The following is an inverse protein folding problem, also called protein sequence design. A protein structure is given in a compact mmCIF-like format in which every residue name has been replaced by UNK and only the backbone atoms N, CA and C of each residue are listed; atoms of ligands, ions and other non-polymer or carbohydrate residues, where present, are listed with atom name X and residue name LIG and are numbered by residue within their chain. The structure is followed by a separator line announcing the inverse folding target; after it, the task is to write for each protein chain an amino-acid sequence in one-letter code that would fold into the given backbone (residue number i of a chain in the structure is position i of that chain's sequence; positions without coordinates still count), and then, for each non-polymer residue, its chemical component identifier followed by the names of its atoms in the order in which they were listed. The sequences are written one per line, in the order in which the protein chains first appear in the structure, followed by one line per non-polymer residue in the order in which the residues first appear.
data_IF_643774632631
#
_entry.id   IF_643774632631
#
_cell.length_a   1.000
_cell.length_b   1.000
_cell.length_c   1.000
_cell.angle_alpha   90.00
_cell.angle_beta   90.00
_cell.angle_gamma   90.00
#
_symmetry.space_group_name_H-M   'P 1'
#
loop_
_entity.id
_entity.type
_entity.pdbx_description
1 polymer ?
#
# COMPACT_ATOMS: atom_id res chain seq x y z
N UNK A 1 8.71 13.73 21.93
CA UNK A 1 9.02 15.39 21.28
C UNK A 1 7.96 16.01 21.39
N UNK A 2 7.61 17.03 22.61
CA UNK A 2 6.05 17.85 22.02
C UNK A 2 6.03 18.38 20.96
N UNK A 3 5.20 19.28 21.09
CA UNK A 3 4.82 20.21 19.80
C UNK A 3 5.30 21.60 19.71
N UNK A 4 5.52 21.91 21.08
CA UNK A 4 6.02 23.08 20.99
C UNK A 4 7.73 23.01 21.09
N UNK A 5 8.30 21.95 21.67
CA UNK A 5 9.94 21.78 21.15
C UNK A 5 10.15 21.04 19.69
N UNK A 6 9.57 20.40 19.01
CA UNK A 6 9.08 20.42 17.33
C UNK A 6 9.36 21.78 17.20
N UNK A 7 8.30 22.61 17.33
CA UNK A 7 8.34 24.29 16.48
C UNK A 7 9.66 24.96 16.90
N UNK A 8 9.84 24.98 18.01
CA UNK A 8 11.70 25.72 18.42
C UNK A 8 12.63 24.90 17.85
N UNK A 9 12.58 23.92 17.60
CA UNK A 9 13.41 22.92 16.98
C UNK A 9 13.78 23.22 15.50
N UNK A 10 12.32 23.48 14.92
CA UNK A 10 12.80 24.02 13.37
C UNK A 10 12.84 25.47 13.10
N UNK A 11 12.25 26.16 14.64
CA UNK A 11 12.37 27.97 14.03
C UNK A 11 13.58 28.08 14.30
N UNK A 12 14.57 27.84 15.04
CA UNK A 12 15.95 27.72 15.60
C UNK A 12 16.78 27.33 13.79
N UNK A 13 16.57 26.47 13.35
CA UNK A 13 16.77 26.21 12.37
C UNK A 13 16.46 27.29 11.04
N UNK A 14 15.40 27.81 10.94
CA UNK A 14 15.04 29.02 10.23
C UNK A 14 15.78 30.36 10.64
N UNK A 15 15.91 30.46 11.85
CA UNK A 15 16.60 31.79 12.04
C UNK A 15 17.99 31.74 11.84
N UNK A 16 18.96 30.67 12.55
CA UNK A 16 20.19 30.29 11.70
C UNK A 16 20.41 30.10 10.71
N UNK A 17 19.76 29.98 9.58
CA UNK A 17 20.04 29.79 8.25
C UNK A 17 19.44 30.85 7.46
N UNK A 18 18.71 31.66 7.95
CA UNK A 18 17.86 32.50 6.84
C UNK A 18 18.03 34.03 7.61
N UNK A 19 18.14 34.08 9.18
CA UNK A 19 18.17 35.61 9.62
C UNK A 19 19.17 35.98 10.48
N UNK A 20 20.39 34.97 10.58
CA UNK A 20 21.63 34.70 11.71
C UNK A 20 22.62 35.65 10.45
N UNK A 21 23.02 36.74 11.15
CA UNK A 21 24.41 37.31 9.75
C UNK A 21 25.52 37.74 10.87
N UNK A 22 26.31 37.93 10.86
CA UNK A 22 27.72 38.81 11.60
C UNK A 22 27.12 40.04 12.68
N UNK A 23 25.98 40.70 12.09
CA UNK A 23 25.76 41.88 12.83
C UNK A 23 24.54 41.30 13.45
N UNK A 24 24.01 40.12 13.55
CA UNK A 24 22.76 39.77 14.66
C UNK A 24 23.13 38.75 15.14
N UNK A 25 23.99 38.78 16.76
CA UNK A 25 25.15 37.13 17.35
C UNK A 25 23.52 36.44 18.37
N UNK A 26 22.74 37.69 18.64
CA UNK A 26 21.96 37.17 20.04
C UNK A 26 20.46 36.99 19.88
N UNK A 27 19.51 36.13 20.24
CA UNK A 27 18.55 36.20 20.41
C UNK A 27 17.36 35.52 21.22
N UNK A 28 16.47 35.81 22.19
CA UNK A 28 16.10 35.39 23.02
C UNK A 28 15.50 34.01 22.62
N UNK A 29 15.35 32.87 22.79
CA UNK A 29 14.50 31.44 22.77
C UNK A 29 13.39 32.06 22.88
N UNK A 30 12.52 30.93 22.04
CA UNK A 30 11.38 31.87 21.65
C UNK A 30 10.18 31.25 23.04
N UNK A 31 9.08 32.16 23.10
CA UNK A 31 8.69 31.56 24.26
C UNK A 31 7.06 31.63 24.28
N UNK A 32 6.76 30.57 24.83
CA UNK A 32 5.27 30.07 24.58
C UNK A 32 3.98 30.52 25.38
N UNK A 33 3.43 31.92 24.30
CA UNK A 33 2.74 32.33 25.61
C UNK A 33 1.16 32.12 25.83
N UNK A 34 0.83 30.66 24.90
CA UNK A 34 -0.53 30.04 25.34
C UNK A 34 -0.54 28.96 26.30
N UNK A 35 -1.10 29.11 27.29
CA UNK A 35 -0.99 28.67 28.51
C UNK A 35 -1.50 27.09 28.13
N UNK A 36 -2.98 26.77 27.51
CA UNK A 36 -3.25 25.71 27.20
C UNK A 36 -2.85 24.58 26.28
N UNK A 37 -1.93 24.28 26.29
CA UNK A 37 -1.39 23.27 24.77
C UNK A 37 -1.91 22.48 24.24
N UNK A 38 -3.14 22.37 24.87
CA UNK A 38 -4.16 21.20 24.20
C UNK A 38 -4.86 21.96 22.79
N UNK A 39 -4.84 23.23 22.85
CA UNK A 39 -5.46 24.38 22.00
C UNK A 39 -4.75 23.77 20.26
N UNK A 40 -5.63 24.32 19.39
CA UNK A 40 -5.05 23.77 17.77
C UNK A 40 -3.86 25.02 17.56
N UNK A 41 -4.16 26.66 17.78
CA UNK A 41 -3.38 27.58 17.92
C UNK A 41 -2.44 27.70 19.42
N UNK A 42 -1.58 27.87 19.03
CA UNK A 42 -0.52 28.29 19.95
C UNK A 42 0.47 29.40 19.45
N UNK A 43 0.85 30.52 20.41
CA UNK A 43 1.04 31.84 19.85
C UNK A 43 2.58 31.84 20.83
N UNK A 44 3.65 32.09 20.04
CA UNK A 44 5.04 32.76 20.65
C UNK A 44 5.59 34.02 20.21
N UNK A 45 6.03 34.18 20.92
CA UNK A 45 6.97 35.69 21.13
C UNK A 45 8.22 35.24 21.07
N UNK A 46 9.41 35.71 19.82
CA UNK A 46 10.52 36.28 19.69
C UNK A 46 10.96 37.77 19.91
N UNK A 47 11.93 37.89 20.84
CA UNK A 47 12.83 38.92 21.54
C UNK A 47 13.59 39.25 21.38
N UNK A 48 14.44 40.29 20.38
CA UNK A 48 15.62 40.29 19.97
C UNK A 48 16.10 41.72 20.73
N UNK A 49 17.15 41.81 21.57
CA UNK A 49 17.50 43.34 22.03
C UNK A 49 18.69 43.77 21.31
N UNK A 50 18.71 44.85 21.42
CA UNK A 50 19.52 45.95 20.28
C UNK A 50 20.96 45.88 21.04
N UNK A 51 21.32 45.33 22.39
CA UNK A 51 22.13 45.21 22.96
C UNK A 51 21.96 43.69 23.76
N UNK A 52 23.08 43.05 23.69
CA UNK A 52 22.98 41.57 24.60
C UNK A 52 24.62 41.77 25.58
N UNK A 53 24.32 41.38 26.92
CA UNK A 53 25.31 41.20 28.03
C UNK A 53 25.91 39.79 27.44
N UNK A 54 27.48 40.56 27.24
CA UNK A 54 28.62 38.97 26.75
C UNK A 54 28.75 38.52 28.50
N UNK A 55 29.43 39.43 29.61
CA UNK A 55 30.03 38.89 30.62
C UNK A 55 29.85 40.48 31.64
N UNK A 56 29.86 39.74 33.12
CA UNK A 56 29.97 40.82 34.42
C UNK A 56 31.38 40.89 34.56
N UNK A 57 31.83 42.37 35.02
CA UNK A 57 33.19 42.52 35.04
C UNK A 57 33.41 42.00 36.93
N UNK A 58 33.78 40.96 37.32
CA UNK A 58 33.91 40.50 38.32
C UNK A 58 34.75 40.60 39.21
N UNK A 59 35.44 41.47 38.63
CA UNK A 59 37.52 41.78 39.05
C UNK A 59 37.34 43.14 40.05
N UNK A 60 38.06 43.48 41.18
CA UNK A 60 37.86 44.19 41.50
C UNK A 60 38.93 45.41 41.19
N UNK A 61 38.97 46.91 40.73
CA UNK A 61 39.82 47.67 40.10
C UNK A 61 40.07 48.58 41.41
N UNK A 62 41.23 48.55 41.68
CA UNK A 62 41.65 50.04 42.23
C UNK A 62 42.11 51.00 41.35
N UNK A 63 41.90 52.31 42.17
CA UNK A 63 42.68 53.64 41.89
C UNK A 63 43.73 53.52 42.01
N UNK A 64 44.75 54.84 41.38
CA UNK A 64 45.89 55.09 41.56
C UNK A 64 46.05 55.29 43.31
N UNK A 65 44.75 55.27 44.10
CA UNK A 65 45.29 55.81 45.70
C UNK A 65 45.22 54.46 46.53
N UNK A 66 44.42 53.38 45.49
CA UNK A 66 44.35 51.83 46.16
C UNK A 66 42.85 51.86 47.10
N UNK A 67 42.18 52.75 46.48
CA UNK A 67 40.60 52.46 46.58
C UNK A 67 39.67 51.53 45.76
N UNK A 68 39.51 50.69 46.49
CA UNK A 68 38.23 49.72 45.83
C UNK A 68 37.24 50.21 44.83
N UNK A 69 37.25 50.41 43.13
CA UNK A 69 36.11 50.89 42.47
C UNK A 69 35.56 49.62 42.10
N UNK A 70 34.49 49.36 42.97
CA UNK A 70 33.63 48.31 42.48
C UNK A 70 33.18 48.79 41.17
N UNK A 71 33.41 47.44 39.88
CA UNK A 71 33.14 47.87 38.53
C UNK A 71 31.56 47.48 38.89
N UNK A 72 30.46 48.27 38.59
CA UNK A 72 28.64 47.81 38.62
C UNK A 72 29.08 47.59 36.81
N UNK A 73 29.41 47.69 36.13
CA UNK A 73 29.29 47.51 34.38
C UNK A 73 29.23 46.09 34.39
N UNK A 74 28.12 45.89 33.23
CA UNK A 74 28.21 44.23 32.52
C UNK A 74 28.86 44.80 31.42
N UNK A 75 29.53 44.25 31.04
CA UNK A 75 29.76 44.51 29.21
C UNK A 75 28.65 44.20 28.29
N UNK A 76 28.02 44.96 27.79
CA UNK A 76 26.66 44.47 26.43
C UNK A 76 27.97 44.97 25.21
N UNK A 77 27.34 44.02 24.21
CA UNK A 77 26.96 44.49 22.50
C UNK A 77 26.59 44.31 21.76
N UNK A 78 26.34 45.69 21.15
CA UNK A 78 25.32 46.38 20.38
C UNK A 78 25.29 45.19 18.99
N UNK A 79 24.02 44.86 18.59
CA UNK A 79 23.56 44.46 17.16
C UNK A 79 22.34 45.04 16.48
N UNK A 80 22.61 44.87 15.70
CA UNK A 80 21.47 45.30 14.10
C UNK A 80 20.28 44.40 14.33
N UNK A 81 19.04 44.91 14.80
CA UNK A 81 18.07 44.48 14.64
C UNK A 81 17.52 44.22 13.11
N UNK A 82 16.74 43.09 13.12
CA UNK A 82 16.46 42.53 11.45
C UNK A 82 14.89 43.96 11.55
N UNK A 83 14.99 44.20 9.99
CA UNK A 83 13.96 44.81 9.46
C UNK A 83 12.25 44.00 9.75
N UNK A 84 11.79 44.56 10.18
CA UNK A 84 10.47 43.55 10.15
C UNK A 84 9.67 42.80 9.00
N UNK A 85 9.41 43.95 7.58
CA UNK A 85 9.36 43.62 6.58
C UNK A 85 10.29 42.61 6.03
N UNK A 86 11.59 42.51 5.72
CA UNK A 86 12.39 41.63 5.95
C UNK A 86 12.16 40.29 6.41
N UNK A 87 12.01 40.29 8.01
CA UNK A 87 12.13 39.47 8.47
C UNK A 87 10.72 38.43 8.12
N UNK A 88 9.28 39.07 7.90
CA UNK A 88 8.22 38.48 7.53
C UNK A 88 8.27 37.90 6.29
N UNK A 89 8.83 38.28 5.50
CA UNK A 89 9.07 37.86 3.66
C UNK A 89 10.25 36.76 4.42
N UNK A 90 11.06 36.46 5.07
CA UNK A 90 11.80 35.35 5.04
C UNK A 90 11.01 34.57 6.03
N UNK A 91 10.16 34.59 6.71
CA UNK A 91 9.76 33.84 7.76
C UNK A 91 8.44 32.81 6.98
N UNK A 92 7.89 33.81 5.81
CA UNK A 92 6.80 33.43 5.06
C UNK A 92 7.20 32.35 3.88
N UNK A 93 8.66 33.00 3.04
CA UNK A 93 9.15 32.38 2.20
C UNK A 93 9.61 30.66 3.08
N UNK A 94 9.97 30.89 3.92
CA UNK A 94 10.35 29.59 4.52
C UNK A 94 9.31 28.62 4.97
N UNK A 95 8.20 29.24 5.62
CA UNK A 95 7.32 28.06 6.44
C UNK A 95 5.57 27.53 5.52
N UNK A 96 5.57 29.02 4.68
CA UNK A 96 4.10 28.76 4.07
C UNK A 96 4.08 27.43 3.11
N UNK A 97 5.07 27.02 2.55
CA UNK A 97 5.39 25.83 1.94
C UNK A 97 5.08 24.71 2.73
N UNK A 98 4.64 24.73 3.95
CA UNK A 98 4.32 23.53 5.09
C UNK A 98 2.66 23.87 5.18
N UNK A 99 1.78 24.51 4.70
CA UNK A 99 0.30 25.22 4.91
C UNK A 99 -0.38 23.97 4.22
N UNK A 100 -1.54 24.17 5.09
CA UNK A 100 -2.31 22.76 4.97
C UNK A 100 -3.61 23.65 4.26
N UNK A 101 -4.21 23.01 3.43
CA UNK A 101 -5.31 23.62 3.19
C UNK A 101 -6.41 22.58 2.56
N UNK A 102 -7.79 22.63 3.17
CA UNK A 102 -8.85 22.03 2.25
C UNK A 102 -9.57 22.82 1.34
N UNK A 103 -9.36 23.00 -0.13
CA UNK A 103 -10.31 23.86 -0.74
C UNK A 103 -9.60 25.47 -0.65
N UNK A 104 -10.48 26.22 -0.21
CA UNK A 104 -10.40 27.41 -0.27
C UNK A 104 -9.81 27.94 1.66
N UNK A 105 -10.45 27.26 2.28
CA UNK A 105 -10.00 27.10 3.71
C UNK A 105 -8.13 26.65 4.30
N UNK A 106 -7.71 27.69 4.90
CA UNK A 106 -6.46 27.46 5.20
C UNK A 106 -6.68 26.56 6.73
N UNK A 107 -5.77 25.52 6.92
CA UNK A 107 -6.75 24.55 8.47
C UNK A 107 -4.96 24.64 8.87
N UNK A 108 -4.03 24.29 8.42
CA UNK A 108 -2.67 24.52 9.19
C UNK A 108 -1.99 25.21 8.78
N UNK A 109 -1.58 26.65 9.77
CA UNK A 109 -0.89 27.00 8.98
C UNK A 109 0.31 28.27 10.25
N UNK A 110 1.51 28.79 9.81
CA UNK A 110 1.99 29.69 10.20
C UNK A 110 1.75 31.33 10.22
N UNK A 111 1.97 32.41 11.05
CA UNK A 111 2.25 33.33 10.60
C UNK A 111 2.67 34.13 11.68
N UNK A 112 3.35 35.12 10.95
CA UNK A 112 4.26 36.31 12.24
C UNK A 112 3.58 38.11 12.02
N UNK A 113 3.20 38.69 13.05
CA UNK A 113 2.67 40.16 13.29
C UNK A 113 3.68 40.79 14.32
N UNK A 114 3.98 42.18 13.59
CA UNK A 114 4.57 42.84 14.61
C UNK A 114 4.21 43.03 16.07
N UNK A 115 4.44 43.04 17.30
CA UNK A 115 3.80 43.43 18.42
C UNK A 115 4.23 44.41 19.12
N UNK A 116 5.41 45.25 18.58
CA UNK A 116 5.76 46.50 18.79
C UNK A 116 4.59 47.45 18.66
N UNK A 117 3.40 47.43 19.41
CA UNK A 117 1.89 48.28 19.56
C UNK A 117 2.76 49.90 20.07
N UNK A 118 3.75 50.46 20.26
CA UNK A 118 4.24 51.69 20.69
C UNK A 118 5.52 51.68 19.75
N UNK A 119 5.10 52.64 19.39
CA UNK A 119 6.17 53.58 18.52
C UNK A 119 7.31 54.13 19.52
N UNK A 120 7.44 54.23 21.04
CA UNK A 120 7.98 54.27 21.90
C UNK A 120 9.11 53.23 22.20
N UNK A 121 9.11 52.47 21.60
CA UNK A 121 9.98 51.42 21.86
C UNK A 121 11.40 51.78 21.07
N UNK A 122 11.22 52.29 19.91
CA UNK A 122 12.37 52.60 19.28
C UNK A 122 13.29 54.07 19.24
N UNK A 123 12.67 54.84 20.73
CA UNK A 123 13.05 55.86 20.89
C UNK A 123 13.71 55.55 22.24
N UNK A 124 13.46 54.29 22.30
CA UNK A 124 14.41 53.96 24.06
C UNK A 124 16.08 53.68 23.61
N UNK A 125 16.79 53.70 24.99
CA UNK A 125 18.22 53.75 24.83
C UNK A 125 18.16 52.45 24.20
N UNK A 126 17.74 51.21 24.54
CA UNK A 126 17.70 49.84 24.02
C UNK A 126 16.67 49.14 23.34
N UNK A 127 16.22 49.81 22.04
CA UNK A 127 15.53 49.05 21.33
C UNK A 127 15.37 47.60 21.42
N UNK A 128 14.13 47.12 21.47
CA UNK A 128 13.40 45.51 21.22
C UNK A 128 12.92 45.54 19.81
N UNK A 129 13.04 44.41 19.14
CA UNK A 129 12.32 43.81 18.32
C UNK A 129 11.88 42.56 18.87
N UNK A 130 10.74 42.96 18.80
CA UNK A 130 9.37 41.86 19.24
C UNK A 130 8.54 41.47 18.32
N UNK A 131 8.59 39.95 17.91
CA UNK A 131 7.73 39.29 16.99
C UNK A 131 6.51 38.73 17.63
N UNK A 132 5.32 38.10 17.03
CA UNK A 132 4.42 37.48 17.86
C UNK A 132 4.29 36.37 16.49
N UNK A 133 3.74 35.25 17.30
CA UNK A 133 3.83 34.00 15.79
C UNK A 133 3.28 33.10 16.59
N UNK A 134 2.24 32.76 15.37
CA UNK A 134 1.30 32.00 15.57
C UNK A 134 1.12 30.79 14.97
N UNK A 135 1.00 29.79 15.12
CA UNK A 135 1.22 28.01 14.98
C UNK A 135 -0.04 27.35 15.39
N UNK A 136 -0.92 27.60 13.84
CA UNK A 136 -2.25 26.71 13.82
C UNK A 136 -2.13 25.44 13.47
N UNK A 137 -2.67 24.37 14.66
CA UNK A 137 -2.01 22.76 13.86
C UNK A 137 -3.34 22.63 13.73
N UNK A 138 -3.55 21.73 12.94
CA UNK A 138 -4.51 20.37 12.24
C UNK A 138 -4.23 19.28 12.57
N UNK A 139 -5.53 18.39 13.79
CA UNK A 139 -5.16 17.02 13.99
C UNK A 139 -3.28 16.91 13.98
N UNK A 140 -2.99 16.29 13.39
CA UNK A 140 -1.87 15.51 13.66
C UNK A 140 -0.60 16.49 12.83
N UNK A 141 -0.58 17.13 11.59
CA UNK A 141 -0.68 17.99 10.99
C UNK A 141 0.44 19.20 11.46
N UNK A 142 1.89 19.04 10.97
CA UNK A 142 2.67 20.49 11.53
C UNK A 142 2.79 21.81 10.48
N UNK A 143 2.22 22.46 10.40
CA UNK A 143 2.84 23.48 9.64
C UNK A 143 4.44 24.17 9.29
N UNK A 144 5.18 23.32 9.70
CA UNK A 144 6.75 23.38 9.26
C UNK A 144 7.62 22.13 9.13
N UNK A 145 8.49 21.98 8.94
CA UNK A 145 9.20 20.68 8.93
C UNK A 145 9.81 20.08 10.10
N UNK A 146 8.94 18.52 10.40
CA UNK A 146 9.30 17.93 11.06
C UNK A 146 10.49 16.83 11.02
N UNK A 147 11.59 17.12 11.51
CA UNK A 147 13.09 16.19 11.78
C UNK A 147 12.85 14.75 12.36
N UNK A 148 12.63 13.85 11.46
CA UNK A 148 11.93 12.31 12.17
C UNK A 148 13.09 12.49 13.73
N UNK A 149 12.48 12.07 14.69
CA UNK A 149 12.99 11.44 16.02
C UNK A 149 13.63 9.89 15.27
N UNK A 150 15.05 9.77 15.67
CA UNK A 150 15.89 8.76 15.10
C UNK A 150 15.07 7.45 16.14
N UNK A 151 14.60 7.74 17.40
CA UNK A 151 14.24 6.46 17.35
C UNK A 151 12.94 5.95 17.29
N UNK A 152 12.25 7.15 16.59
CA UNK A 152 10.66 6.89 16.07
C UNK A 152 10.68 6.01 14.95
N UNK A 153 11.60 6.37 14.23
CA UNK A 153 12.01 5.66 12.76
C UNK A 153 12.37 4.66 13.05
N UNK A 154 13.55 4.07 13.61
CA UNK A 154 14.06 2.96 14.22
C UNK A 154 13.24 1.95 14.70
N UNK A 155 12.21 2.39 15.01
CA UNK A 155 11.01 1.15 15.60
C UNK A 155 9.65 0.93 14.93
N UNK A 156 9.66 2.10 13.79
CA UNK A 156 8.40 1.92 12.70
C UNK A 156 9.66 1.48 11.65
N UNK A 157 10.31 0.93 11.22
CA UNK A 157 11.81 0.45 10.21
C UNK A 157 11.54 -0.87 10.57
N UNK A 158 12.06 -1.21 11.93
CA UNK A 158 12.14 -2.64 12.86
C UNK A 158 10.80 -3.57 12.42
N UNK A 159 9.65 -2.73 12.82
CA UNK A 159 8.15 -3.52 12.15
C UNK A 159 8.07 -3.73 11.34
N UNK A 160 8.32 -2.96 10.22
CA UNK A 160 8.15 -2.87 8.87
C UNK A 160 9.04 -4.03 8.34
N UNK A 161 10.13 -4.17 8.86
CA UNK A 161 11.60 -5.18 8.35
C UNK A 161 10.78 -6.89 8.93
N UNK A 162 10.08 -6.53 10.38
CA UNK A 162 9.35 -7.78 10.43
C UNK A 162 7.64 -8.36 9.75
N UNK A 163 7.25 -7.54 9.40
CA UNK A 163 6.28 -7.40 8.61
C UNK A 163 6.73 -8.34 7.32
N UNK A 164 8.11 -7.21 6.75
CA UNK A 164 8.80 -7.97 5.20
C UNK A 164 9.08 -9.17 5.69
N UNK A 165 9.80 -9.61 6.89
CA UNK A 165 10.33 -11.26 7.06
C UNK A 165 9.15 -12.26 6.77
N UNK A 166 8.31 -11.88 7.76
CA UNK A 166 6.73 -12.48 7.72
C UNK A 166 5.92 -12.91 6.42
N UNK A 167 6.28 -11.96 5.63
CA UNK A 167 5.40 -11.87 4.05
C UNK A 167 6.61 -12.70 3.09
N UNK A 168 7.88 -12.74 3.60
CA UNK A 168 8.37 -13.39 2.40
C UNK A 168 8.63 -14.94 2.86
N UNK A 169 8.25 -15.06 4.39
CA UNK A 169 8.41 -16.87 4.74
C UNK A 169 6.80 -17.41 4.00
N UNK A 170 6.03 -16.59 4.10
CA UNK A 170 4.80 -16.88 3.56
C UNK A 170 4.84 -17.10 2.47
N UNK A 171 5.30 -16.21 1.32
CA UNK A 171 5.18 -16.47 0.07
C UNK A 171 6.20 -17.70 -0.26
N UNK A 172 7.58 -18.05 0.78
CA UNK A 172 8.00 -19.16 0.37
C UNK A 172 7.48 -20.66 0.48
N UNK A 173 6.35 -20.61 1.85
CA UNK A 173 5.04 -21.52 2.01
C UNK A 173 4.99 -22.18 0.92
N UNK A 174 3.93 -20.82 0.57
CA UNK A 174 2.94 -20.72 -0.65
C UNK A 174 3.42 -21.35 -2.19
N UNK A 175 5.15 -20.77 -2.01
CA UNK A 175 5.57 -21.45 -3.74
C UNK A 175 6.10 -22.86 -3.34
N UNK A 176 5.71 -23.45 -2.35
CA UNK A 176 6.26 -24.81 -2.30
C UNK A 176 5.19 -25.48 -2.36
N UNK A 177 3.96 -24.99 -1.86
CA UNK A 177 2.55 -25.76 -1.75
C UNK A 177 2.19 -25.91 -3.30
N UNK A 178 2.35 -24.73 -3.87
CA UNK A 178 2.16 -24.79 -5.36
C UNK A 178 3.26 -25.46 -6.21
N UNK A 179 4.07 -26.35 -6.13
CA UNK A 179 5.31 -26.64 -6.74
C UNK A 179 5.00 -28.25 -6.23
N UNK A 180 3.95 -28.78 -5.06
CA UNK A 180 3.63 -29.73 -4.75
C UNK A 180 2.21 -30.28 -5.68
N UNK A 181 1.43 -29.18 -5.85
CA UNK A 181 0.09 -29.22 -6.25
C UNK A 181 0.65 -29.20 -7.81
N UNK A 182 1.91 -28.78 -8.44
CA UNK A 182 1.74 -29.04 -9.71
C UNK A 182 2.53 -30.36 -9.82
N UNK A 183 3.13 -31.14 -9.20
CA UNK A 183 3.68 -32.53 -9.52
C UNK A 183 2.02 -33.43 -9.40
N UNK A 184 1.29 -33.22 -8.26
CA UNK A 184 -0.10 -34.00 -8.64
C UNK A 184 -0.67 -33.96 -10.00
N UNK A 185 -0.76 -32.97 -10.31
CA UNK A 185 -1.19 -32.72 -12.05
C UNK A 185 -0.89 -33.13 -12.87
N UNK A 186 0.81 -33.26 -12.64
CA UNK A 186 1.16 -33.75 -13.71
C UNK A 186 1.00 -35.79 -13.51
N UNK A 187 0.89 -36.16 -12.25
CA UNK A 187 0.69 -37.20 -11.93
C UNK A 187 -0.69 -37.78 -12.98
N UNK A 188 -1.77 -36.83 -11.74
CA UNK A 188 -2.99 -37.10 -12.68
C UNK A 188 -3.24 -37.68 -14.24
N UNK A 189 -2.49 -36.41 -14.58
CA UNK A 189 -2.29 -36.35 -16.44
C UNK A 189 -2.09 -37.44 -17.09
N UNK A 190 -0.82 -37.86 -15.97
CA UNK A 190 -0.19 -39.57 -16.65
C UNK A 190 -1.37 -40.67 -16.74
N UNK A 191 -1.91 -41.04 -15.08
CA UNK A 191 -3.45 -41.54 -14.69
C UNK A 191 -4.12 -41.63 -15.89
N UNK A 192 -4.75 -40.66 -16.39
CA UNK A 192 -5.70 -40.06 -17.62
C UNK A 192 -5.30 -40.46 -18.89
N UNK A 193 -4.11 -40.43 -19.25
CA UNK A 193 -3.71 -40.38 -20.27
C UNK A 193 -3.78 -42.32 -20.51
N UNK A 194 -3.30 -42.86 -19.47
CA UNK A 194 -3.04 -44.41 -19.35
C UNK A 194 -4.75 -45.39 -19.38
N UNK A 195 -5.20 -44.21 -18.62
CA UNK A 195 -6.97 -45.11 -18.57
C UNK A 195 -7.88 -44.64 -20.18
N UNK A 196 -7.02 -43.59 -20.79
CA UNK A 196 -7.78 -43.07 -22.39
C UNK A 196 -7.17 -44.33 -23.23
N UNK A 197 -5.86 -44.64 -22.93
CA UNK A 197 -5.67 -45.53 -23.62
C UNK A 197 -6.05 -47.16 -23.40
N UNK A 198 -6.56 -47.18 -21.97
CA UNK A 198 -7.13 -48.21 -21.27
C UNK A 198 -8.62 -48.67 -22.36
N UNK A 199 -8.97 -47.74 -22.05
CA UNK A 199 -10.82 -47.81 -22.56
C UNK A 199 -10.44 -47.62 -24.32
N UNK A 200 -9.81 -47.25 -25.08
CA UNK A 200 -9.55 -47.05 -26.59
C UNK A 200 -9.48 -48.31 -26.82
N UNK A 201 -8.48 -49.30 -26.11
CA UNK A 201 -7.71 -50.58 -26.27
C UNK A 201 -9.37 -51.69 -25.93
N UNK A 202 -10.09 -51.10 -25.03
CA UNK A 202 -10.99 -51.92 -24.91
C UNK A 202 -12.79 -51.93 -25.90
N UNK A 203 -13.00 -50.24 -26.73
CA UNK A 203 -13.38 -50.10 -27.40
C UNK A 203 -13.41 -50.82 -28.73
N UNK A 204 -11.91 -50.35 -29.18
CA UNK A 204 -11.26 -51.57 -30.42
C UNK A 204 -11.61 -52.87 -30.60
N UNK A 205 -11.08 -53.53 -29.46
CA UNK A 205 -11.61 -54.67 -28.88
C UNK A 205 -12.90 -55.34 -28.98
N UNK A 206 -14.14 -54.37 -28.55
CA UNK A 206 -15.66 -55.02 -28.07
C UNK A 206 -15.83 -54.55 -29.84
N UNK A 207 -15.68 -53.55 -30.18
CA UNK A 207 -16.55 -53.72 -32.05
C UNK A 207 -15.51 -54.31 -32.99
N UNK A 208 -14.77 -54.93 -32.87
CA UNK A 208 -14.01 -55.69 -33.29
C UNK A 208 -14.95 -57.35 -32.83
N UNK A 209 -14.93 -57.63 -31.52
CA UNK A 209 -15.36 -59.00 -31.23
C UNK A 209 -17.37 -58.75 -31.90
N UNK A 210 -17.89 -57.85 -31.48
CA UNK A 210 -19.32 -57.18 -31.97
C UNK A 210 -19.32 -57.52 -33.77
N UNK A 211 -18.24 -56.83 -34.54
CA UNK A 211 -18.17 -57.51 -36.07
C UNK A 211 -18.51 -58.69 -36.20
N UNK A 212 -17.52 -59.33 -35.54
CA UNK A 212 -17.17 -60.78 -35.85
C UNK A 212 -18.61 -62.05 -35.09
N UNK A 213 -19.47 -61.36 -34.52
CA UNK A 213 -20.66 -62.16 -33.81
C UNK A 213 -21.56 -61.89 -35.00
N UNK A 214 -21.72 -60.45 -35.35
CA UNK A 214 -22.76 -60.22 -36.54
C UNK A 214 -22.53 -61.16 -37.81
N UNK A 215 -21.28 -60.62 -38.33
CA UNK A 215 -21.01 -61.80 -39.08
C UNK A 215 -21.32 -62.95 -39.40
N UNK A 216 -21.13 -63.78 -38.00
CA UNK A 216 -21.28 -65.11 -37.94
C UNK A 216 -23.08 -65.49 -37.71
N UNK A 217 -24.00 -64.38 -37.29
CA UNK A 217 -25.31 -64.50 -36.91
C UNK A 217 -25.83 -64.43 -38.66
N UNK A 218 -25.44 -63.42 -39.53
CA UNK A 218 -25.89 -62.86 -40.66
C UNK A 218 -25.97 -64.41 -41.14
N UNK A 219 -24.41 -64.77 -41.45
CA UNK A 219 -23.57 -66.21 -42.39
C UNK A 219 -25.03 -67.55 -42.12
N UNK A 220 -25.38 -67.49 -40.22
CA UNK A 220 -26.10 -68.43 -39.69
C UNK A 220 -27.24 -68.63 -40.23
N UNK A 221 -27.69 -67.35 -41.21
CA UNK A 221 -29.35 -67.09 -41.39
C UNK A 221 -29.80 -67.28 -42.69
N UNK A 222 -28.28 -66.82 -43.43
CA UNK A 222 -28.12 -67.45 -44.70
C UNK A 222 -28.13 -68.57 -45.06
N UNK A 223 -27.48 -69.44 -44.05
CA UNK A 223 -27.84 -71.06 -44.34
C UNK A 223 -28.74 -71.50 -43.96
N UNK A 224 -29.68 -71.10 -42.87
CA UNK A 224 -31.09 -71.52 -42.38
C UNK A 224 -32.07 -70.79 -43.27
N UNK A 225 -31.78 -69.94 -44.93
CA UNK A 225 -32.82 -69.30 -45.11
C UNK A 225 -34.02 -68.44 -43.77
N UNK A 226 -33.15 -68.04 -43.37
CA UNK A 226 -34.15 -67.68 -41.96
C UNK A 226 -34.30 -66.37 -41.54
N UNK A 227 -34.13 -65.26 -42.56
CA UNK A 227 -34.81 -64.31 -42.20
C UNK A 227 -36.23 -63.87 -42.03
N UNK A 228 -36.13 -63.32 -41.14
CA UNK A 228 -37.58 -62.55 -40.38
C UNK A 228 -38.10 -61.32 -40.92
N UNK A 229 -39.10 -61.14 -40.88
CA UNK A 229 -39.16 -59.59 -41.06
C UNK A 229 -38.67 -58.62 -39.86
N UNK A 230 -38.93 -57.46 -40.17
CA UNK A 230 -38.39 -56.49 -39.44
C UNK A 230 -39.43 -56.10 -38.52
N UNK A 231 -39.11 -56.70 -37.09
CA UNK A 231 -40.00 -56.04 -36.18
C UNK A 231 -40.56 -54.67 -36.04
N UNK A 232 -40.34 -53.61 -36.50
CA UNK A 232 -40.67 -52.31 -36.86
C UNK A 232 -41.55 -52.27 -38.19
N UNK A 233 -41.33 -52.51 -39.33
CA UNK A 233 -41.79 -51.84 -40.34
C UNK A 233 -42.20 -53.46 -40.67
N UNK A 234 -41.99 -54.19 -40.47
CA UNK A 234 -42.62 -55.66 -40.83
C UNK A 234 -42.40 -55.90 -42.46
N UNK A 235 -41.24 -55.06 -43.00
CA UNK A 235 -40.35 -55.64 -44.05
C UNK A 235 -39.71 -56.53 -44.08
N UNK A 236 -39.35 -57.79 -45.10
CA UNK A 236 -38.55 -58.78 -45.17
C UNK A 236 -37.11 -58.12 -45.31
N UNK A 237 -36.28 -59.10 -43.92
CA UNK A 237 -35.16 -58.50 -44.30
C UNK A 237 -33.97 -59.62 -45.16
N UNK A 238 -33.17 -59.07 -45.40
CA UNK A 238 -32.12 -59.95 -46.32
C UNK A 238 -30.78 -59.51 -45.78
N UNK A 239 -29.83 -59.94 -46.15
CA UNK A 239 -28.18 -60.18 -45.56
C UNK A 239 -27.47 -58.65 -45.45
N UNK A 240 -28.58 -57.49 -46.73
CA UNK A 240 -27.59 -56.40 -46.84
C UNK A 240 -28.33 -55.22 -46.05
N UNK A 241 -29.50 -55.48 -45.70
CA UNK A 241 -30.58 -54.64 -45.08
C UNK A 241 -30.26 -55.10 -43.61
N UNK A 242 -30.34 -56.06 -42.72
CA UNK A 242 -29.92 -56.38 -41.49
C UNK A 242 -28.73 -56.16 -40.97
N UNK A 243 -29.19 -55.24 -39.63
CA UNK A 243 -28.29 -54.60 -38.63
C UNK A 243 -28.41 -55.55 -37.30
N UNK A 244 -27.25 -55.97 -36.97
CA UNK A 244 -27.68 -56.90 -35.54
C UNK A 244 -26.96 -56.09 -34.27
N UNK A 245 -27.54 -55.08 -33.65
CA UNK A 245 -26.82 -54.70 -32.71
C UNK A 245 -26.44 -55.20 -31.30
N UNK A 246 -25.85 -54.78 -30.50
CA UNK A 246 -25.75 -55.53 -29.46
C UNK A 246 -25.98 -56.26 -28.45
N UNK A 247 -27.60 -56.11 -28.17
CA UNK A 247 -28.40 -56.78 -27.84
C UNK A 247 -28.95 -58.01 -28.40
N UNK A 248 -28.35 -58.25 -29.92
CA UNK A 248 -28.33 -59.44 -30.74
C UNK A 248 -29.99 -59.61 -31.36
N UNK A 249 -30.57 -58.35 -31.34
CA UNK A 249 -32.12 -58.54 -31.70
C UNK A 249 -32.16 -57.81 -32.78
N UNK A 250 -32.39 -58.75 -33.70
CA UNK A 250 -31.87 -57.85 -35.60
C UNK A 250 -33.01 -57.14 -35.95
N UNK A 251 -32.79 -56.17 -37.04
CA UNK A 251 -33.62 -54.98 -37.34
C UNK A 251 -33.12 -54.50 -38.42
N UNK A 252 -33.98 -54.12 -39.42
CA UNK A 252 -33.28 -53.09 -40.92
C UNK A 252 -32.78 -51.81 -40.46
N UNK A 253 -31.74 -51.78 -41.36
CA UNK A 253 -31.11 -50.53 -41.43
C UNK A 253 -31.52 -49.26 -41.32
N UNK A 254 -32.95 -49.27 -41.60
CA UNK A 254 -33.86 -47.92 -41.80
C UNK A 254 -34.82 -47.72 -40.67
N UNK A 255 -35.11 -48.80 -39.70
CA UNK A 255 -35.48 -48.48 -38.30
C UNK A 255 -33.97 -48.51 -37.46
N UNK A 256 -33.24 -49.24 -37.95
CA UNK A 256 -31.78 -48.43 -36.85
C UNK A 256 -31.85 -47.42 -36.25
N UNK A 257 -31.79 -46.44 -37.07
CA UNK A 257 -31.48 -45.14 -37.15
C UNK A 257 -32.52 -44.74 -36.51
N UNK A 258 -33.74 -44.97 -36.69
CA UNK A 258 -35.24 -44.41 -36.29
C UNK A 258 -35.47 -44.98 -34.40
N UNK A 259 -35.37 -45.82 -34.01
CA UNK A 259 -35.00 -46.19 -32.48
C UNK A 259 -33.69 -45.56 -31.76
N UNK A 260 -33.76 -45.56 -30.52
CA UNK A 260 -32.88 -45.34 -29.71
C UNK A 260 -32.93 -46.89 -28.70
N UNK A 261 -33.94 -47.57 -28.82
CA UNK A 261 -33.48 -48.62 -27.98
C UNK A 261 -34.15 -49.93 -28.84
N UNK A 262 -33.90 -50.88 -28.34
CA UNK A 262 -34.15 -52.48 -28.61
C UNK A 262 -35.85 -52.46 -28.84
N UNK A 263 -36.56 -52.55 -29.94
CA UNK A 263 -38.29 -53.10 -29.74
C UNK A 263 -38.52 -53.95 -29.18
N UNK A 264 -37.21 -55.04 -29.33
CA UNK A 264 -37.68 -56.37 -28.71
C UNK A 264 -37.31 -56.58 -27.07
N UNK A 265 -36.29 -56.30 -26.91
CA UNK A 265 -35.73 -56.02 -25.04
C UNK A 265 -35.56 -55.11 -24.21
N UNK A 266 -35.90 -53.31 -25.36
CA UNK A 266 -36.12 -52.29 -24.29
C UNK A 266 -34.68 -51.80 -24.52
N UNK A 267 -33.43 -52.69 -24.11
CA UNK A 267 -32.81 -52.49 -24.00
C UNK A 267 -31.94 -50.52 -24.81
N UNK A 268 -31.26 -49.59 -24.74
CA UNK A 268 -30.91 -48.98 -25.42
C UNK A 268 -29.54 -49.29 -26.44
N UNK A 269 -29.79 -49.06 -27.38
CA UNK A 269 -28.87 -49.04 -28.57
C UNK A 269 -27.73 -48.86 -28.47
N UNK A 270 -26.51 -49.29 -28.16
CA UNK A 270 -25.13 -48.83 -28.20
C UNK A 270 -24.53 -48.73 -29.38
N UNK A 271 -25.19 -47.40 -30.33
CA UNK A 271 -24.70 -47.16 -31.91
C UNK A 271 -23.62 -46.58 -31.81
N UNK A 272 -23.15 -46.60 -30.60
CA UNK A 272 -21.14 -45.40 -30.52
C UNK A 272 -20.52 -46.46 -29.85
N UNK A 273 -19.05 -47.44 -30.09
CA UNK A 273 -18.37 -47.88 -29.69
C UNK A 273 -17.50 -46.95 -30.77
N UNK A 274 -17.50 -45.41 -30.57
CA UNK A 274 -16.39 -44.70 -30.73
C UNK A 274 -16.02 -44.01 -29.87
#
# INVERSE_FOLDING_TARGET
MTRDQRFRDSFDEFFLAEIKNDDLKHYNPLRLLTKNTKKNVHEYVLTIPSKYKVCDITHDIFDEDGQLIHPRESVFIEQQLPDFDYFETKYLEYFDKYRLFDGYKSLSWTYVYNSNTNENNFESDNPIFNVVIDVCYYKSYSPYPIKPDAVITDRKYNNLLKKHNNLVDENERLSDQIEELHDLIIMNEQKNRFLHRKIKRMNDMFSKNHNRMTNKIIEFLKQQNGFEDCPVCYEKMDSDTIVVPGCCHYICADCMNKCQNCPICRERYCIKCN
#
